data_IF_976717005752
#
_entry.id   IF_976717005752
#
_cell.length_a   1.000
_cell.length_b   1.000
_cell.length_c   1.000
_cell.angle_alpha   90.00
_cell.angle_beta   90.00
_cell.angle_gamma   90.00
#
_symmetry.space_group_name_H-M   'P 1'
#
loop_
_entity.id
_entity.type
_entity.pdbx_description
1 polymer ?
#
# COMPACT_ATOMS: atom_id res chain seq x y z
N UNK A 1 30.15 57.47 -27.79
CA UNK A 1 30.97 56.83 -27.45
C UNK A 1 31.04 56.98 -26.37
N UNK A 2 29.80 56.83 -25.35
CA UNK A 2 29.88 57.51 -23.93
C UNK A 2 28.59 56.71 -22.84
N UNK A 3 27.58 56.10 -24.07
CA UNK A 3 26.22 55.34 -23.73
C UNK A 3 26.06 53.86 -23.58
N UNK A 4 27.45 53.15 -24.01
CA UNK A 4 27.68 51.58 -23.77
C UNK A 4 28.12 51.19 -23.06
N UNK A 5 28.95 51.56 -22.35
CA UNK A 5 30.31 51.43 -21.41
C UNK A 5 29.31 51.12 -19.67
N UNK A 6 28.25 51.83 -19.18
CA UNK A 6 27.41 51.97 -18.41
C UNK A 6 26.79 50.59 -17.79
N UNK A 7 25.74 50.30 -18.95
CA UNK A 7 24.96 48.80 -18.97
C UNK A 7 25.59 47.38 -19.10
N UNK A 8 27.15 47.60 -19.23
CA UNK A 8 28.30 45.96 -19.41
C UNK A 8 28.23 45.96 -17.69
N UNK A 9 28.86 47.48 -16.97
CA UNK A 9 29.16 47.79 -15.77
C UNK A 9 27.42 47.03 -14.57
N UNK A 10 26.81 47.74 -14.75
CA UNK A 10 25.71 47.18 -14.06
C UNK A 10 25.34 45.33 -14.00
N UNK A 11 25.37 45.17 -15.34
CA UNK A 11 25.08 43.43 -15.10
C UNK A 11 25.75 42.76 -14.26
N UNK A 12 27.18 43.02 -14.72
CA UNK A 12 28.78 42.04 -14.30
C UNK A 12 28.22 42.24 -12.27
N UNK A 13 27.95 43.66 -11.71
CA UNK A 13 27.38 43.58 -10.60
C UNK A 13 26.13 43.02 -9.93
N UNK A 14 25.36 42.94 -10.91
CA UNK A 14 24.03 42.35 -10.35
C UNK A 14 24.41 40.64 -10.20
N UNK A 15 25.18 40.33 -11.25
CA UNK A 15 25.53 38.70 -11.41
C UNK A 15 26.12 38.53 -9.83
N UNK A 16 27.42 39.18 -9.47
CA UNK A 16 28.43 39.61 -8.65
C UNK A 16 27.40 39.50 -7.15
N UNK A 17 26.47 40.18 -6.68
CA UNK A 17 25.85 40.27 -6.13
C UNK A 17 25.35 38.62 -5.40
N UNK A 18 24.70 38.08 -6.69
CA UNK A 18 23.66 36.52 -6.76
C UNK A 18 24.84 35.74 -6.54
N UNK A 19 25.81 36.19 -6.71
CA UNK A 19 27.16 35.18 -6.44
C UNK A 19 27.74 35.34 -5.16
N UNK A 20 27.52 35.91 -4.25
CA UNK A 20 27.72 36.26 -3.29
C UNK A 20 26.48 35.63 -2.03
N UNK A 21 25.66 36.05 -2.49
CA UNK A 21 24.15 35.60 -1.86
C UNK A 21 24.06 34.02 -1.85
N UNK A 22 24.36 33.41 -2.98
CA UNK A 22 24.18 32.21 -3.26
C UNK A 22 25.48 31.63 -2.20
N UNK A 23 26.54 31.68 -1.94
CA UNK A 23 27.79 31.76 -1.23
C UNK A 23 27.80 31.79 0.27
N UNK A 24 26.54 32.80 0.58
CA UNK A 24 26.45 32.97 2.64
C UNK A 24 25.90 32.40 2.69
N UNK A 25 24.73 31.62 1.65
CA UNK A 25 23.39 31.00 2.19
C UNK A 25 23.77 29.22 1.95
N UNK A 26 24.83 29.02 1.34
CA UNK A 26 25.72 27.43 1.54
C UNK A 26 26.29 27.88 2.38
N UNK A 27 27.00 28.37 3.15
CA UNK A 27 28.09 28.10 4.36
C UNK A 27 27.34 28.07 5.57
N UNK A 28 25.98 28.88 6.03
CA UNK A 28 24.86 28.90 6.67
C UNK A 28 24.27 27.48 6.63
N UNK A 29 24.22 27.09 5.76
CA UNK A 29 23.37 25.65 5.88
C UNK A 29 24.62 24.11 6.08
N UNK A 30 26.12 24.49 5.39
CA UNK A 30 26.95 23.61 5.98
C UNK A 30 27.75 23.83 7.49
N UNK A 31 27.51 24.71 8.04
CA UNK A 31 27.66 25.18 9.41
C UNK A 31 26.48 24.78 10.70
N UNK A 32 25.69 24.31 10.17
CA UNK A 32 24.36 23.72 10.60
C UNK A 32 24.55 22.12 10.61
N UNK A 33 24.58 21.36 9.68
CA UNK A 33 24.94 19.42 9.39
C UNK A 33 25.89 19.45 9.81
N UNK A 34 26.86 20.03 9.90
CA UNK A 34 28.08 19.49 11.20
C UNK A 34 27.90 19.67 12.71
N UNK A 35 27.16 20.29 12.82
CA UNK A 35 27.01 20.15 14.35
C UNK A 35 25.73 19.17 14.83
N UNK A 36 24.94 18.63 13.76
CA UNK A 36 24.54 17.65 14.60
C UNK A 36 24.83 15.85 13.94
N UNK A 37 26.18 15.88 13.43
CA UNK A 37 26.64 14.56 13.05
C UNK A 37 27.63 13.95 14.40
N UNK A 38 27.60 14.12 15.45
CA UNK A 38 28.49 13.69 16.18
C UNK A 38 28.08 12.85 17.63
N UNK A 39 26.93 11.98 17.40
CA UNK A 39 26.80 10.71 17.80
C UNK A 39 26.82 9.23 17.09
N UNK A 40 27.61 8.33 17.45
CA UNK A 40 28.01 7.08 17.09
C UNK A 40 26.93 6.55 17.62
N UNK A 41 26.03 5.66 17.37
CA UNK A 41 25.43 4.38 18.10
C UNK A 41 25.59 2.89 16.85
N UNK A 42 25.50 1.88 17.44
CA UNK A 42 25.81 1.01 16.95
C UNK A 42 24.81 0.04 17.58
N UNK A 43 23.94 -0.38 16.52
CA UNK A 43 22.61 -1.22 16.24
C UNK A 43 23.27 -2.33 15.99
N UNK A 44 22.71 -4.05 16.42
CA UNK A 44 23.24 -5.09 15.89
C UNK A 44 22.59 -5.84 15.22
N UNK A 45 22.88 -6.71 14.03
CA UNK A 45 22.26 -7.30 12.94
C UNK A 45 21.66 -8.38 13.29
N UNK A 46 20.62 -8.40 12.88
CA UNK A 46 19.26 -9.71 13.12
C UNK A 46 19.46 -10.14 11.79
N UNK A 47 19.09 -11.66 11.57
CA UNK A 47 18.89 -12.29 10.40
C UNK A 47 17.67 -12.55 10.58
N UNK A 48 16.58 -12.53 9.28
CA UNK A 48 15.75 -12.42 8.49
C UNK A 48 15.27 -14.57 8.87
N UNK A 49 13.66 -14.33 9.57
CA UNK A 49 13.25 -16.13 10.00
C UNK A 49 12.16 -16.08 8.54
N UNK A 50 12.45 -17.66 8.28
CA UNK A 50 11.70 -18.32 7.18
C UNK A 50 10.56 -18.14 7.71
N UNK A 51 9.23 -18.68 6.65
CA UNK A 51 8.15 -18.29 6.66
C UNK A 51 7.10 -19.67 7.04
N UNK A 52 6.67 -20.24 8.21
CA UNK A 52 6.17 -21.23 8.71
C UNK A 52 4.57 -20.92 8.57
N UNK A 53 3.88 -22.17 8.34
CA UNK A 53 2.42 -21.55 8.46
C UNK A 53 1.75 -22.41 10.13
N UNK A 54 1.49 -21.50 10.68
CA UNK A 54 0.86 -21.66 11.90
C UNK A 54 -0.84 -22.11 11.91
N UNK A 55 -0.87 -23.08 12.60
CA UNK A 55 -2.14 -23.05 12.78
C UNK A 55 -2.54 -22.99 14.72
N UNK A 56 -4.02 -21.45 14.19
CA UNK A 56 -4.04 -21.24 15.33
C UNK A 56 -5.18 -22.13 16.21
N UNK A 57 -4.77 -22.67 17.45
CA UNK A 57 -6.41 -23.83 18.01
C UNK A 57 -5.84 -22.10 19.68
N UNK A 58 -6.85 -21.19 19.69
CA UNK A 58 -7.05 -20.68 21.22
C UNK A 58 -7.48 -21.42 22.12
N UNK A 59 -7.33 -21.51 23.78
CA UNK A 59 -7.75 -22.19 24.30
C UNK A 59 -7.59 -21.47 25.62
N UNK A 60 -8.88 -21.08 26.53
CA UNK A 60 -8.38 -20.35 27.64
C UNK A 60 -8.17 -21.06 28.53
N UNK A 61 -7.07 -20.88 29.11
CA UNK A 61 -6.41 -21.30 30.43
C UNK A 61 -5.93 -20.20 31.53
N UNK A 62 -6.88 -20.10 32.85
CA UNK A 62 -6.82 -18.88 33.64
C UNK A 62 -6.10 -17.63 33.32
N UNK A 63 -7.12 -16.99 32.91
CA UNK A 63 -7.16 -15.64 32.96
C UNK A 63 -6.11 -15.02 31.91
N UNK A 64 -5.41 -15.76 31.22
CA UNK A 64 -4.09 -15.23 30.77
C UNK A 64 -4.07 -16.34 29.38
N UNK A 65 -4.35 -15.63 27.90
CA UNK A 65 -4.20 -16.10 26.67
C UNK A 65 -2.83 -17.32 26.98
N UNK A 66 -3.07 -18.01 26.75
CA UNK A 66 -1.80 -19.41 26.98
C UNK A 66 -2.36 -20.52 26.24
N UNK A 67 -1.60 -20.83 25.00
CA UNK A 67 -1.92 -21.79 24.14
C UNK A 67 -0.99 -22.93 24.49
N UNK A 68 -0.64 -24.09 25.24
CA UNK A 68 0.21 -24.54 24.58
C UNK A 68 0.12 -25.97 23.01
N UNK A 69 1.41 -25.73 23.08
CA UNK A 69 1.55 -26.69 21.56
C UNK A 69 1.63 -28.16 22.21
N UNK A 70 1.01 -29.28 21.96
CA UNK A 70 1.27 -30.55 22.05
C UNK A 70 2.62 -31.13 20.87
N UNK A 71 3.29 -31.09 20.69
CA UNK A 71 4.18 -31.89 19.75
C UNK A 71 4.24 -33.29 20.26
N UNK A 72 4.53 -34.82 19.71
CA UNK A 72 5.30 -35.66 20.18
C UNK A 72 6.52 -35.57 20.73
N UNK A 73 6.88 -35.75 21.64
CA UNK A 73 8.23 -35.84 22.56
C UNK A 73 9.23 -36.91 21.58
N UNK A 74 10.42 -36.22 21.18
CA UNK A 74 11.64 -37.05 21.04
C UNK A 74 12.21 -36.46 22.48
N UNK A 75 12.48 -37.95 23.41
CA UNK A 75 13.56 -37.65 24.61
C UNK A 75 14.83 -37.89 24.10
N UNK A 76 15.45 -36.62 24.10
CA UNK A 76 16.79 -36.66 24.65
C UNK A 76 17.53 -35.07 25.42
N UNK A 77 18.00 -35.29 26.54
CA UNK A 77 17.81 -34.51 27.43
C UNK A 77 19.03 -33.94 26.76
N UNK A 78 19.45 -32.24 26.72
CA UNK A 78 20.52 -31.43 27.12
C UNK A 78 20.22 -30.29 26.76
N UNK A 79 20.50 -29.51 27.73
CA UNK A 79 20.03 -27.58 28.46
C UNK A 79 20.43 -27.21 27.55
N UNK A 80 19.85 -26.31 26.38
CA UNK A 80 20.18 -25.08 26.05
C UNK A 80 19.41 -24.04 25.82
N UNK A 81 19.22 -23.03 26.51
CA UNK A 81 18.15 -21.83 26.65
C UNK A 81 17.66 -21.62 25.15
N UNK A 82 16.42 -22.60 24.75
CA UNK A 82 16.04 -21.98 23.06
C UNK A 82 14.64 -21.04 24.25
N UNK A 83 14.36 -19.71 23.99
CA UNK A 83 13.38 -18.89 23.96
C UNK A 83 12.51 -19.76 23.00
N UNK A 84 11.07 -20.45 23.12
CA UNK A 84 10.16 -20.72 22.69
C UNK A 84 9.62 -19.42 22.98
N UNK A 85 10.04 -18.68 20.88
CA UNK A 85 8.92 -17.55 21.03
C UNK A 85 7.35 -18.53 21.01
N UNK A 86 6.96 -18.20 21.77
CA UNK A 86 5.13 -18.51 21.80
C UNK A 86 4.43 -17.33 20.64
N UNK A 87 4.65 -17.56 19.91
CA UNK A 87 3.45 -16.43 19.03
C UNK A 87 2.31 -16.49 19.40
N UNK A 88 2.24 -15.25 20.37
CA UNK A 88 1.40 -14.94 21.14
C UNK A 88 0.47 -13.69 19.75
N UNK A 89 -0.79 -13.75 19.78
CA UNK A 89 -1.47 -13.48 19.55
C UNK A 89 -1.70 -11.72 19.42
N UNK A 90 -2.01 -11.42 18.71
CA UNK A 90 -1.94 -9.46 19.37
C UNK A 90 -2.69 -9.37 20.49
N UNK A 91 -2.17 -8.62 20.55
CA UNK A 91 -2.88 -8.14 22.06
C UNK A 91 -4.34 -7.67 22.19
N UNK A 92 -4.97 -6.86 20.54
CA UNK A 92 -6.07 -6.71 20.16
C UNK A 92 -7.39 -7.85 20.05
N UNK A 93 -6.84 -9.21 20.36
CA UNK A 93 -7.98 -10.42 19.53
C UNK A 93 -8.30 -10.81 21.01
N UNK A 94 -7.71 -9.74 22.41
CA UNK A 94 -8.84 -9.92 23.75
C UNK A 94 -9.81 -9.64 23.01
N UNK A 95 -10.38 -8.21 22.63
CA UNK A 95 -11.79 -7.47 22.72
C UNK A 95 -12.52 -8.42 21.82
N UNK A 96 -12.62 -9.66 21.19
CA UNK A 96 -13.58 -10.77 20.89
C UNK A 96 -13.95 -11.30 21.58
N UNK A 97 -13.34 -11.56 23.21
CA UNK A 97 -13.86 -12.09 24.32
C UNK A 97 -14.60 -10.83 24.97
N UNK A 98 -14.25 -9.53 25.43
CA UNK A 98 -15.13 -8.80 25.85
C UNK A 98 -16.27 -8.27 24.88
N UNK A 99 -16.24 -8.28 23.34
CA UNK A 99 -17.63 -8.10 22.32
C UNK A 99 -18.63 -9.29 22.53
N UNK A 100 -18.23 -10.39 22.97
CA UNK A 100 -19.00 -11.50 22.57
C UNK A 100 -19.48 -11.56 24.14
N UNK A 101 -18.59 -10.69 25.54
CA UNK A 101 -19.33 -11.35 26.88
C UNK A 101 -20.86 -11.00 26.97
N UNK A 102 -21.98 -10.21 26.32
CA UNK A 102 -22.75 -10.26 26.26
C UNK A 102 -24.33 -11.73 26.34
N UNK A 103 -23.08 -12.53 25.45
CA UNK A 103 -24.19 -13.82 25.20
C UNK A 103 -23.40 -14.94 25.72
N UNK A 104 -22.43 -14.87 26.18
CA UNK A 104 -21.31 -15.73 27.40
C UNK A 104 -22.22 -17.10 28.06
N UNK A 105 -23.19 -15.96 28.64
CA UNK A 105 -24.26 -17.31 29.91
C UNK A 105 -25.66 -17.72 28.89
N UNK A 106 -25.51 -16.35 28.22
CA UNK A 106 -27.24 -16.97 27.44
C UNK A 106 -27.21 -17.67 26.60
N UNK A 107 -26.18 -17.68 25.68
CA UNK A 107 -25.77 -18.13 24.14
C UNK A 107 -26.89 -17.23 23.37
N UNK A 108 -26.74 -17.58 22.09
CA UNK A 108 -27.57 -16.62 20.93
C UNK A 108 -28.99 -17.87 20.23
N UNK A 109 -29.92 -17.50 20.95
CA UNK A 109 -31.35 -18.31 19.69
C UNK A 109 -31.40 -17.85 18.24
N UNK A 110 -32.01 -18.24 17.90
CA UNK A 110 -32.65 -17.93 16.62
C UNK A 110 -33.57 -17.11 16.72
N UNK A 111 -34.31 -16.81 17.43
CA UNK A 111 -34.93 -15.38 17.96
C UNK A 111 -34.05 -14.03 18.40
N UNK A 112 -33.32 -14.30 18.57
CA UNK A 112 -32.45 -13.43 18.90
C UNK A 112 -31.07 -12.88 17.62
N UNK A 113 -31.11 -13.98 17.12
CA UNK A 113 -30.42 -13.25 15.75
C UNK A 113 -31.56 -12.82 14.50
N UNK A 114 -32.40 -13.21 14.49
CA UNK A 114 -33.66 -12.78 13.80
C UNK A 114 -34.29 -11.11 14.12
N UNK A 115 -34.11 -11.26 15.40
CA UNK A 115 -34.28 -9.96 15.80
C UNK A 115 -33.32 -8.47 15.08
N UNK A 116 -32.18 -8.69 15.05
CA UNK A 116 -31.19 -8.08 14.26
C UNK A 116 -31.66 -7.69 12.29
N UNK A 117 -32.62 -8.69 12.01
CA UNK A 117 -33.19 -8.33 10.65
C UNK A 117 -33.17 -7.17 10.29
N UNK A 118 -33.77 -6.07 11.17
CA UNK A 118 -34.40 -4.89 10.43
C UNK A 118 -32.88 -3.65 10.49
N UNK A 119 -32.13 -4.35 10.77
CA UNK A 119 -30.65 -3.22 11.07
C UNK A 119 -29.74 -3.99 10.13
N UNK A 120 -29.84 -5.14 9.45
CA UNK A 120 -29.07 -5.85 8.53
C UNK A 120 -28.90 -5.42 7.48
N UNK A 121 -28.24 -5.40 6.77
CA UNK A 121 -27.95 -5.22 4.93
C UNK A 121 -27.71 -6.83 4.70
N UNK A 122 -27.50 -7.90 5.48
CA UNK A 122 -27.51 -8.86 5.17
C UNK A 122 -27.31 -10.53 5.97
N UNK A 123 -28.14 -11.61 5.84
CA UNK A 123 -28.15 -12.25 6.71
C UNK A 123 -26.76 -13.73 5.80
N UNK A 124 -25.63 -13.76 6.99
CA UNK A 124 -25.11 -15.25 6.24
C UNK A 124 -24.58 -16.04 7.15
N UNK A 125 -25.00 -17.45 6.66
CA UNK A 125 -25.00 -18.66 7.15
C UNK A 125 -23.82 -19.41 6.37
N UNK A 126 -23.75 -20.28 7.11
CA UNK A 126 -22.51 -21.32 7.06
C UNK A 126 -23.03 -22.42 7.48
N UNK A 127 -23.35 -23.63 6.95
CA UNK A 127 -23.05 -24.95 6.97
C UNK A 127 -22.57 -25.87 6.04
N UNK A 128 -21.65 -26.76 6.93
CA UNK A 128 -21.09 -27.86 5.94
C UNK A 128 -19.53 -27.16 4.95
N UNK A 129 -19.12 -26.22 6.05
CA UNK A 129 -18.27 -25.35 5.10
C UNK A 129 -18.98 -24.29 3.65
N UNK A 130 -19.83 -24.22 3.36
CA UNK A 130 -20.62 -23.94 2.56
C UNK A 130 -21.60 -22.63 3.22
N UNK A 131 -21.53 -21.22 2.43
CA UNK A 131 -22.03 -19.94 2.32
C UNK A 131 -23.04 -19.62 1.85
N UNK A 132 -24.37 -19.20 2.76
CA UNK A 132 -25.77 -18.86 2.50
C UNK A 132 -26.16 -17.50 2.13
N UNK A 133 -26.21 -16.83 1.47
CA UNK A 133 -26.17 -15.15 2.15
C UNK A 133 -28.07 -14.76 1.30
N UNK A 134 -28.29 -14.39 2.31
CA UNK A 134 -29.77 -13.33 1.93
C UNK A 134 -29.46 -12.30 2.33
N UNK A 135 -29.95 -11.67 1.16
CA UNK A 135 -29.95 -9.71 1.00
C UNK A 135 -30.73 -9.20 1.27
N UNK A 136 -31.00 -8.49 2.45
CA UNK A 136 -32.01 -7.49 2.67
C UNK A 136 -32.05 -6.39 1.84
N UNK A 137 -32.72 -5.05 1.80
CA UNK A 137 -32.82 -3.98 0.78
C UNK A 137 -31.29 -3.49 0.30
N UNK A 138 -31.02 -3.15 -0.76
CA UNK A 138 -29.90 -3.00 -0.76
C UNK A 138 -29.98 -1.51 -1.10
N UNK A 139 -29.58 -0.74 -0.13
CA UNK A 139 -29.33 0.77 0.05
C UNK A 139 -28.30 0.87 -1.08
N UNK A 140 -28.58 2.01 -1.88
CA UNK A 140 -27.24 1.92 -2.87
C UNK A 140 -25.83 2.81 -2.44
N UNK A 141 -26.07 3.33 -0.93
CA UNK A 141 -25.16 4.41 -0.95
C UNK A 141 -23.65 3.61 -0.10
N UNK A 142 -24.02 1.59 0.26
CA UNK A 142 -23.05 0.79 0.98
C UNK A 142 -21.83 -0.08 -0.45
N UNK A 143 -21.59 0.92 -1.45
CA UNK A 143 -20.58 0.91 -2.23
C UNK A 143 -20.06 -0.59 -2.12
N UNK A 144 -20.24 -1.89 -2.76
CA UNK A 144 -19.15 -3.14 -2.71
C UNK A 144 -18.99 -3.80 -1.42
N UNK A 145 -19.35 -2.68 -0.41
CA UNK A 145 -18.88 -3.50 1.04
C UNK A 145 -19.15 -4.43 1.54
N UNK A 146 -20.62 -4.84 1.32
CA UNK A 146 -21.21 -6.50 1.74
C UNK A 146 -20.19 -7.27 0.44
N UNK A 147 -20.21 -7.01 -0.68
CA UNK A 147 -19.19 -8.15 -1.50
C UNK A 147 -18.20 -8.48 -1.35
N UNK A 148 -17.66 -7.41 -0.63
CA UNK A 148 -15.77 -7.91 -0.48
C UNK A 148 -15.75 -8.17 1.06
N UNK A 149 -16.78 -7.88 1.90
CA UNK A 149 -17.21 -8.62 3.89
C UNK A 149 -17.80 -10.16 3.19
N UNK A 150 -18.31 -10.43 2.10
CA UNK A 150 -18.58 -11.74 1.85
C UNK A 150 -17.54 -12.22 1.31
N UNK A 151 -16.80 -12.07 0.37
CA UNK A 151 -15.55 -12.12 -0.13
C UNK A 151 -13.77 -12.64 0.94
N UNK A 152 -14.12 -11.44 1.74
CA UNK A 152 -13.31 -11.80 3.04
C UNK A 152 -13.89 -13.44 3.71
N UNK A 153 -15.06 -13.74 3.90
CA UNK A 153 -15.03 -14.54 4.97
C UNK A 153 -15.24 -15.89 3.27
N UNK A 154 -15.15 -15.56 2.27
CA UNK A 154 -14.92 -17.05 1.58
C UNK A 154 -13.52 -17.34 1.60
N UNK A 155 -12.44 -16.11 1.40
CA UNK A 155 -11.24 -16.46 1.62
C UNK A 155 -10.22 -17.06 3.23
N UNK A 156 -11.77 -16.71 3.91
CA UNK A 156 -11.32 -17.46 5.70
C UNK A 156 -11.36 -18.91 5.11
N UNK A 157 -12.63 -19.35 4.76
CA UNK A 157 -13.01 -20.96 4.70
C UNK A 157 -11.63 -21.63 3.43
N UNK A 158 -11.46 -20.92 2.74
CA UNK A 158 -10.37 -21.30 1.69
C UNK A 158 -9.32 -21.24 2.56
N UNK A 159 -8.63 -20.61 3.41
CA UNK A 159 -7.29 -20.64 4.37
C UNK A 159 -7.76 -21.45 5.37
N UNK A 160 -8.61 -21.85 6.18
CA UNK A 160 -9.02 -22.76 6.91
C UNK A 160 -10.02 -23.86 6.52
N UNK A 161 -9.50 -24.70 5.86
CA UNK A 161 -10.58 -25.65 4.69
C UNK A 161 -11.22 -26.46 6.53
N UNK A 162 -12.51 -26.38 6.77
CA UNK A 162 -13.65 -27.89 7.18
C UNK A 162 -13.00 -27.33 9.07
N UNK A 163 -12.41 -25.98 9.31
CA UNK A 163 -12.53 -25.71 10.45
C UNK A 163 -13.36 -24.83 10.88
N UNK A 164 -13.84 -23.85 10.56
CA UNK A 164 -14.83 -22.46 10.68
C UNK A 164 -16.22 -23.70 10.69
N UNK A 165 -16.58 -22.94 11.94
CA UNK A 165 -18.42 -24.03 12.16
C UNK A 165 -19.21 -23.79 11.86
N UNK A 166 -20.14 -24.61 11.65
CA UNK A 166 -21.81 -23.97 10.97
C UNK A 166 -21.94 -22.66 12.09
N UNK A 167 -22.63 -21.95 11.55
CA UNK A 167 -22.85 -20.23 12.26
C UNK A 167 -24.16 -19.37 11.39
N UNK A 168 -24.63 -18.64 12.12
CA UNK A 168 -25.60 -17.56 11.59
C UNK A 168 -25.42 -16.08 12.05
N UNK A 169 -25.34 -15.02 11.06
CA UNK A 169 -25.10 -13.87 11.35
C UNK A 169 -25.62 -13.45 10.78
N UNK A 170 -26.23 -11.79 10.92
CA UNK A 170 -26.33 -10.32 10.93
C UNK A 170 -25.41 -9.58 10.65
N UNK A 171 -25.40 -9.10 9.48
CA UNK A 171 -24.41 -7.95 9.29
C UNK A 171 -24.99 -7.00 8.45
N UNK A 172 -24.49 -5.53 9.60
CA UNK A 172 -24.82 -4.23 9.09
C UNK A 172 -23.24 -3.39 7.82
N UNK A 173 -23.58 -3.28 7.25
CA UNK A 173 -22.24 -2.66 6.30
C UNK A 173 -22.24 -1.11 5.99
N UNK A 174 -23.28 -0.46 7.17
CA UNK A 174 -22.95 0.86 7.62
C UNK A 174 -21.62 1.37 8.54
N UNK A 175 -21.58 2.94 8.45
CA UNK A 175 -20.14 2.84 9.53
C UNK A 175 -20.71 3.51 10.39
N UNK A 176 -21.93 3.47 11.28
CA UNK A 176 -22.01 3.69 12.84
C UNK A 176 -22.83 2.83 13.56
N UNK A 177 -22.22 2.37 14.99
CA UNK A 177 -22.85 1.19 15.44
C UNK A 177 -24.36 1.80 16.11
N UNK A 178 -25.07 0.51 15.89
CA UNK A 178 -26.66 0.55 15.82
C UNK A 178 -27.37 -0.06 17.42
N UNK A 179 -26.11 -0.95 18.14
CA UNK A 179 -27.28 -1.63 19.20
C UNK A 179 -26.64 -1.15 20.58
N UNK A 180 -27.24 0.17 20.97
CA UNK A 180 -27.29 0.55 22.29
C UNK A 180 -27.03 -0.02 23.21
N UNK A 181 -25.92 -0.11 24.29
CA UNK A 181 -26.20 -1.12 25.67
C UNK A 181 -26.80 -0.69 26.69
N UNK A 182 -27.56 0.37 26.54
CA UNK A 182 -28.70 1.34 27.33
C UNK A 182 -30.03 0.47 27.24
N UNK A 183 -30.28 -0.03 25.71
CA UNK A 183 -31.51 -0.59 25.44
C UNK A 183 -32.21 -2.08 26.43
N UNK A 184 -30.57 -2.30 26.59
CA UNK A 184 -30.43 -4.19 27.09
C UNK A 184 -29.73 -4.18 28.39
N UNK A 185 -29.88 -3.38 29.39
CA UNK A 185 -29.92 -3.41 30.47
C UNK A 185 -31.61 -3.57 31.69
N UNK A 186 -30.79 -4.57 32.42
CA UNK A 186 -32.37 -4.49 33.40
C UNK A 186 -32.29 -5.86 33.51
N UNK A 187 -33.78 -6.53 34.42
CA UNK A 187 -33.88 -7.67 35.37
C UNK A 187 -34.04 -8.07 34.09
N UNK A 188 -35.31 -7.56 33.01
CA UNK A 188 -36.23 -8.50 32.29
C UNK A 188 -35.57 -7.99 30.85
N UNK A 189 -34.40 -7.35 30.87
CA UNK A 189 -34.25 -7.07 29.57
C UNK A 189 -33.81 -8.46 28.60
N UNK A 190 -34.20 -7.67 27.06
CA UNK A 190 -34.15 -9.45 26.22
C UNK A 190 -32.47 -9.23 26.03
N UNK A 191 -31.81 -10.42 25.58
CA UNK A 191 -30.47 -10.44 25.29
C UNK A 191 -30.59 -9.71 23.82
N UNK A 192 -29.23 -8.88 23.67
CA UNK A 192 -29.10 -7.94 22.67
C UNK A 192 -29.22 -8.53 21.22
N UNK A 193 -29.72 -7.87 20.81
CA UNK A 193 -29.48 -8.69 18.88
C UNK A 193 -27.81 -8.48 18.36
N UNK A 194 -27.08 -9.68 18.33
CA UNK A 194 -25.84 -9.77 17.67
C UNK A 194 -25.87 -9.11 16.05
N UNK A 195 -25.28 -8.17 15.84
CA UNK A 195 -24.89 -7.80 14.56
C UNK A 195 -23.21 -7.31 14.15
N UNK A 196 -23.25 -7.75 13.35
CA UNK A 196 -21.45 -7.81 12.37
C UNK A 196 -21.41 -6.51 12.02
N UNK A 197 -20.36 -5.30 11.96
CA UNK A 197 -20.13 -3.93 11.69
C UNK A 197 -18.45 -4.39 11.30
N UNK A 198 -18.11 -3.23 10.52
CA UNK A 198 -16.73 -2.67 10.80
C UNK A 198 -16.15 -2.33 11.80
N UNK A 199 -17.46 -1.33 12.74
CA UNK A 199 -16.75 -0.11 13.61
C UNK A 199 -17.40 -0.63 15.03
N UNK A 200 -17.28 0.23 16.33
CA UNK A 200 -18.10 0.08 17.21
C UNK A 200 -17.17 1.68 18.60
N UNK A 201 -18.01 1.89 19.48
CA UNK A 201 -17.71 2.62 20.10
C UNK A 201 -18.21 2.14 21.53
N UNK A 202 -17.93 3.10 22.64
CA UNK A 202 -18.32 2.99 23.93
C UNK A 202 -19.99 3.24 23.82
N UNK A 203 -20.67 2.42 24.81
CA UNK A 203 -22.20 2.22 24.93
C UNK A 203 -22.89 1.60 23.71
N UNK A 204 -22.00 0.65 23.10
CA UNK A 204 -22.42 -0.07 21.98
C UNK A 204 -22.05 -1.54 21.88
N UNK A 205 -22.90 -2.29 21.26
CA UNK A 205 -22.94 -4.17 21.66
C UNK A 205 -22.51 -4.43 20.65
N UNK A 206 -22.06 -4.20 19.07
CA UNK A 206 -22.03 -4.03 17.71
C UNK A 206 -20.93 -4.97 17.74
N UNK A 207 -20.89 -6.42 17.25
CA UNK A 207 -19.63 -7.03 17.25
C UNK A 207 -18.62 -6.66 16.34
N UNK A 208 -17.48 -6.42 16.11
CA UNK A 208 -16.31 -5.95 14.95
C UNK A 208 -16.11 -6.81 14.43
N UNK A 209 -15.98 -7.25 12.68
CA UNK A 209 -15.30 -7.82 12.54
C UNK A 209 -14.05 -6.83 11.14
N UNK A 210 -12.74 -7.22 10.40
CA UNK A 210 -12.52 -6.48 9.99
C UNK A 210 -12.81 -5.65 8.68
N UNK A 211 -12.66 -4.42 7.84
CA UNK A 211 -13.77 -4.44 7.49
C UNK A 211 -13.39 -4.48 5.86
N UNK A 212 -14.31 -4.50 5.02
CA UNK A 212 -14.11 -4.41 3.56
C UNK A 212 -13.39 -4.12 3.17
N UNK A 213 -12.40 -3.20 3.22
CA UNK A 213 -11.14 -2.91 2.93
C UNK A 213 -9.92 -3.94 2.78
N UNK A 214 -9.81 -4.55 4.16
CA UNK A 214 -9.02 -5.47 3.78
C UNK A 214 -8.89 -6.79 2.35
N UNK A 215 -10.15 -6.63 2.02
CA UNK A 215 -10.02 -7.76 1.13
C UNK A 215 -10.24 -7.07 -0.11
N UNK A 216 -11.47 -5.93 -0.22
CA UNK A 216 -11.39 -4.71 -1.47
C UNK A 216 -10.25 -4.45 -1.81
N UNK A 217 -10.12 -4.47 -3.06
CA UNK A 217 -9.50 -3.26 -4.19
C UNK A 217 -10.31 -2.16 -4.68
N UNK A 218 -10.62 -1.57 -3.73
CA UNK A 218 -11.12 -0.17 -4.08
C UNK A 218 -10.03 0.98 -4.96
N UNK A 219 -9.94 0.72 -6.21
CA UNK A 219 -9.43 1.30 -7.15
C UNK A 219 -9.79 1.25 -8.28
N UNK A 220 -9.78 2.38 -8.89
CA UNK A 220 -10.62 2.82 -10.12
C UNK A 220 -9.87 1.63 -10.75
N UNK A 221 -10.96 1.32 -12.10
CA UNK A 221 -10.49 0.15 -12.91
C UNK A 221 -9.88 0.58 -14.33
N UNK A 222 -9.33 1.65 -14.15
CA UNK A 222 -8.92 2.52 -15.48
C UNK A 222 -7.42 2.49 -15.46
N UNK A 223 -7.10 2.43 -16.56
CA UNK A 223 -5.46 2.90 -16.76
C UNK A 223 -5.28 4.31 -16.22
N UNK A 224 -4.45 4.81 -15.36
CA UNK A 224 -4.29 6.25 -14.84
C UNK A 224 -2.82 6.50 -14.92
N UNK A 225 -2.42 8.02 -15.90
CA UNK A 225 -1.23 8.93 -15.81
C UNK A 225 -1.70 10.31 -15.71
N UNK A 226 -0.79 10.80 -15.13
CA UNK A 226 -0.44 12.54 -14.81
C UNK A 226 1.05 12.27 -15.17
N UNK A 227 1.29 13.49 -16.13
CA UNK A 227 2.60 13.69 -15.82
C UNK A 227 2.54 15.51 -16.99
N UNK A 228 3.77 15.47 -17.28
CA UNK A 228 4.02 16.62 -18.77
C UNK A 228 4.27 16.09 -20.02
N UNK A 229 3.15 16.25 -21.00
CA UNK A 229 3.33 15.57 -22.49
C UNK A 229 4.30 16.77 -23.33
N UNK A 230 4.43 17.43 -23.24
CA UNK A 230 5.63 18.27 -23.89
C UNK A 230 7.55 17.75 -23.67
N UNK A 231 7.74 17.29 -22.74
CA UNK A 231 9.07 16.65 -22.92
C UNK A 231 9.29 15.20 -23.58
N UNK A 232 8.60 14.67 -24.27
CA UNK A 232 8.72 13.79 -25.14
C UNK A 232 7.64 13.69 -26.75
N UNK A 233 7.85 12.87 -27.14
CA UNK A 233 7.15 12.57 -28.21
C UNK A 233 5.88 11.54 -27.85
N UNK A 234 6.45 10.32 -26.96
CA UNK A 234 6.12 9.20 -26.52
C UNK A 234 4.53 9.37 -25.96
N UNK A 235 4.87 10.83 -25.15
CA UNK A 235 3.98 11.08 -23.88
C UNK A 235 2.79 12.25 -24.71
N UNK A 236 3.15 12.62 -25.55
CA UNK A 236 2.36 13.37 -26.86
C UNK A 236 1.32 12.42 -26.96
N UNK A 237 1.90 11.23 -27.69
CA UNK A 237 1.21 10.08 -28.34
C UNK A 237 0.31 9.64 -27.35
N UNK A 238 0.66 9.27 -26.31
CA UNK A 238 -0.25 8.84 -25.17
C UNK A 238 -1.06 9.44 -24.65
N UNK A 239 -1.03 10.79 -24.59
CA UNK A 239 -2.03 12.01 -24.22
C UNK A 239 -3.40 11.57 -25.17
N UNK A 240 -2.84 11.13 -26.64
CA UNK A 240 -4.46 10.99 -27.52
C UNK A 240 -4.70 9.36 -27.39
N UNK A 241 -4.32 8.39 -26.22
CA UNK A 241 -5.10 7.48 -25.56
C UNK A 241 -6.22 7.87 -24.48
N UNK A 242 -6.29 9.18 -24.70
CA UNK A 242 -7.73 9.52 -23.24
C UNK A 242 -9.08 9.55 -23.86
N UNK A 243 -9.98 9.36 -22.61
CA UNK A 243 -11.21 9.42 -22.90
C UNK A 243 -11.95 10.46 -23.71
N UNK A 244 -12.80 9.88 -25.01
CA UNK A 244 -13.06 11.02 -25.68
C UNK A 244 -14.87 10.30 -25.96
N UNK A 245 -15.86 11.06 -26.34
CA UNK A 245 -17.13 10.89 -26.82
C UNK A 245 -17.52 9.39 -27.68
N UNK A 246 -16.44 9.61 -28.42
CA UNK A 246 -16.43 8.54 -29.37
C UNK A 246 -15.72 6.80 -29.27
N UNK A 247 -14.82 7.22 -28.43
CA UNK A 247 -14.16 6.06 -27.80
C UNK A 247 -13.03 6.18 -26.62
N UNK A 248 -13.44 5.24 -25.64
CA UNK A 248 -12.53 4.74 -24.59
C UNK A 248 -11.98 3.37 -24.22
N UNK A 249 -10.60 4.03 -24.44
CA UNK A 249 -9.44 3.15 -24.40
C UNK A 249 -8.73 2.84 -23.06
N UNK A 250 -10.09 3.12 -21.87
CA UNK A 250 -9.87 2.67 -20.60
C UNK A 250 -9.12 3.16 -19.93
N UNK A 251 -8.32 4.45 -20.13
CA UNK A 251 -6.99 5.26 -20.06
C UNK A 251 -7.78 6.85 -19.55
N UNK A 252 -7.02 7.25 -18.75
CA UNK A 252 -7.40 7.87 -17.89
C UNK A 252 -6.18 8.99 -17.63
N UNK A 253 -5.98 10.61 -18.50
CA UNK A 253 -4.94 11.10 -18.84
C UNK A 253 -4.87 11.91 -18.38
N UNK A 254 -4.40 12.61 -17.57
CA UNK A 254 -4.01 14.76 -17.24
C UNK A 254 -2.39 15.30 -17.03
N UNK A 255 -2.79 16.05 -17.99
CA UNK A 255 -1.65 16.96 -17.96
C UNK A 255 -1.08 17.18 -16.95
N UNK A 256 -0.14 17.48 -16.37
CA UNK A 256 0.88 17.71 -15.22
C UNK A 256 1.02 19.86 -15.59
N UNK A 257 0.63 20.51 -15.29
CA UNK A 257 0.78 21.62 -15.52
C UNK A 257 1.29 22.24 -14.31
N UNK A 258 3.20 22.36 -14.45
CA UNK A 258 4.32 22.88 -13.93
C UNK A 258 3.82 24.31 -13.15
N UNK A 259 3.34 25.41 -13.99
CA UNK A 259 2.96 26.66 -13.57
C UNK A 259 2.04 26.49 -12.61
N UNK A 260 1.02 26.21 -12.82
CA UNK A 260 -0.05 25.62 -12.27
C UNK A 260 -0.17 25.41 -10.74
N UNK A 261 0.86 24.26 -10.96
CA UNK A 261 1.26 23.35 -9.60
C UNK A 261 2.29 24.22 -8.44
N UNK A 262 3.28 25.09 -8.86
CA UNK A 262 4.09 26.21 -8.33
C UNK A 262 2.83 27.24 -7.96
N UNK A 263 1.88 27.48 -8.60
CA UNK A 263 1.10 28.71 -7.84
C UNK A 263 0.07 28.04 -7.01
N UNK A 264 -0.19 26.80 -6.43
CA UNK A 264 -0.93 25.98 -5.79
C UNK A 264 -0.32 25.13 -4.82
N UNK A 265 1.11 25.35 -4.66
CA UNK A 265 1.57 24.83 -4.18
C UNK A 265 1.76 23.44 -3.81
N UNK A 266 1.93 22.72 -4.75
CA UNK A 266 2.39 21.55 -5.07
C UNK A 266 0.94 20.41 -4.61
N UNK A 267 -0.33 20.87 -4.33
CA UNK A 267 -0.84 19.84 -3.50
C UNK A 267 -1.59 18.95 -4.51
N UNK A 268 -1.59 18.82 -5.49
CA UNK A 268 -2.42 18.15 -6.64
C UNK A 268 -1.06 17.00 -7.76
N UNK A 269 0.32 17.34 -7.19
CA UNK A 269 1.52 16.89 -7.60
C UNK A 269 2.15 15.67 -6.77
N UNK A 270 0.94 15.72 -5.09
CA UNK A 270 1.53 14.66 -4.08
C UNK A 270 1.48 12.99 -5.38
N UNK A 271 2.61 12.34 -4.92
CA UNK A 271 2.34 11.10 -5.80
C UNK A 271 1.68 9.90 -5.35
N UNK A 272 1.55 10.01 -3.95
CA UNK A 272 1.10 8.59 -3.03
C UNK A 272 -0.72 9.20 -3.58
N UNK A 273 -1.03 9.83 -4.04
CA UNK A 273 -2.24 10.40 -4.39
C UNK A 273 -2.67 9.80 -5.76
N UNK A 274 -1.81 9.77 -6.22
CA UNK A 274 -2.29 9.22 -7.26
C UNK A 274 -2.21 7.93 -7.47
N UNK A 275 -1.95 6.86 -6.29
CA UNK A 275 -2.31 5.27 -6.24
C UNK A 275 -3.59 4.80 -5.94
N UNK A 276 -4.66 5.32 -6.72
CA UNK A 276 -6.27 5.53 -6.73
C UNK A 276 -6.40 4.87 -7.61
N UNK A 277 -5.68 4.23 -8.64
CA UNK A 277 -5.59 3.28 -9.80
C UNK A 277 -5.52 1.57 -10.02
N UNK A 278 -6.16 0.83 -10.18
CA UNK A 278 -6.02 -0.45 -10.56
C UNK A 278 -4.43 -0.31 -11.65
N UNK A 279 -4.74 0.35 -12.67
CA UNK A 279 -3.48 0.35 -13.54
C UNK A 279 -2.89 1.74 -13.80
N UNK A 280 -1.18 1.85 -13.44
CA UNK A 280 -0.69 2.88 -13.50
C UNK A 280 0.50 2.66 -15.09
N UNK A 281 0.51 3.84 -15.99
CA UNK A 281 1.23 3.81 -16.99
C UNK A 281 2.07 4.68 -16.12
N UNK A 282 3.49 4.06 -16.79
CA UNK A 282 4.63 4.82 -17.17
C UNK A 282 4.96 4.27 -18.63
N UNK A 283 5.46 5.30 -18.71
CA UNK A 283 6.44 6.52 -20.00
C UNK A 283 7.24 7.29 -19.82
N UNK A 284 8.16 7.14 -20.63
CA UNK A 284 9.59 7.82 -20.49
C UNK A 284 9.22 9.21 -20.77
N UNK A 285 10.68 10.56 -20.21
CA UNK A 285 9.88 11.69 -20.71
C UNK A 285 11.59 11.63 -22.04
N UNK A 286 12.64 12.60 -21.64
CA UNK A 286 13.75 13.14 -22.17
C UNK A 286 14.31 12.03 -22.11
N UNK A 287 14.35 11.31 -20.83
CA UNK A 287 15.17 10.06 -20.72
C UNK A 287 14.20 9.37 -19.53
N UNK A 288 14.87 8.66 -18.91
CA UNK A 288 14.15 7.72 -17.82
C UNK A 288 13.57 8.90 -16.93
N UNK A 289 12.34 8.18 -16.55
CA UNK A 289 11.58 8.95 -15.43
C UNK A 289 11.41 8.93 -13.90
N UNK A 290 11.76 10.11 -13.12
CA UNK A 290 11.43 9.63 -11.46
C UNK A 290 10.67 9.23 -11.12
N UNK A 291 9.30 8.81 -11.61
CA UNK A 291 8.04 8.49 -11.63
C UNK A 291 7.77 6.64 -11.75
N UNK A 292 9.04 6.06 -12.77
CA UNK A 292 8.81 4.68 -12.46
C UNK A 292 9.13 4.16 -10.66
N UNK A 293 9.63 4.33 -9.42
CA UNK A 293 9.79 3.58 -8.84
C UNK A 293 8.44 4.10 -7.74
N UNK A 294 8.12 5.01 -7.73
CA UNK A 294 6.63 5.99 -7.10
C UNK A 294 5.43 4.83 -7.70
N UNK A 295 5.29 4.69 -9.15
CA UNK A 295 4.35 3.82 -9.82
C UNK A 295 4.70 2.65 -9.33
N UNK A 296 5.55 1.70 -9.43
CA UNK A 296 5.83 0.67 -8.94
C UNK A 296 5.50 0.34 -7.60
N UNK A 297 5.35 1.17 -6.45
CA UNK A 297 5.41 1.39 -5.21
C UNK A 297 4.01 1.42 -5.13
N UNK A 298 3.22 1.41 -6.16
CA UNK A 298 1.95 1.93 -5.35
C UNK A 298 0.52 0.64 -5.19
N UNK A 299 1.21 -0.53 -5.33
CA UNK A 299 0.26 -1.71 -5.63
C UNK A 299 -0.80 -2.05 -6.61
N UNK A 300 -0.40 -1.26 -7.54
CA UNK A 300 -1.10 -0.99 -8.82
C UNK A 300 -0.28 -1.89 -9.62
N UNK A 301 -1.21 -2.55 -10.58
CA UNK A 301 -0.30 -3.60 -11.71
C UNK A 301 0.10 -2.20 -12.85
N UNK A 302 1.61 -2.03 -13.19
CA UNK A 302 2.32 -1.01 -13.59
C UNK A 302 2.31 -1.23 -15.33
N UNK A 303 1.52 -0.73 -16.18
CA UNK A 303 1.77 -0.80 -17.47
C UNK A 303 2.57 0.05 -17.88
N UNK A 304 3.66 -0.47 -18.16
CA UNK A 304 4.97 -0.15 -18.72
C UNK A 304 5.15 -0.31 -19.92
N UNK A 305 5.25 1.46 -20.95
CA UNK A 305 5.54 1.27 -22.00
C UNK A 305 7.14 1.28 -22.49
N UNK A 306 7.48 0.45 -23.58
CA UNK A 306 8.93 -0.16 -24.01
C UNK A 306 9.37 0.95 -23.75
N UNK A 307 10.64 0.90 -22.86
CA UNK A 307 11.41 1.60 -22.63
C UNK A 307 12.94 1.96 -23.19
N UNK A 308 13.45 2.70 -23.35
CA UNK A 308 14.88 2.70 -24.39
C UNK A 308 16.06 3.12 -23.22
N UNK A 309 15.44 3.75 -22.08
CA UNK A 309 16.39 4.04 -20.91
C UNK A 309 16.40 2.94 -20.00
N UNK A 310 17.73 2.83 -19.34
CA UNK A 310 17.95 1.84 -18.30
C UNK A 310 18.39 2.69 -16.65
N UNK A 311 17.75 2.93 -15.25
CA UNK A 311 18.55 2.96 -14.61
C UNK A 311 19.04 2.07 -13.40
N UNK A 312 19.71 2.42 -12.69
CA UNK A 312 20.34 1.21 -11.91
C UNK A 312 19.80 -0.15 -11.38
N UNK A 313 18.07 -0.36 -11.20
CA UNK A 313 17.38 -1.15 -10.60
C UNK A 313 16.77 -1.58 -11.75
N UNK A 314 16.35 -0.84 -12.89
CA UNK A 314 15.63 -1.48 -13.58
C UNK A 314 15.32 -2.64 -15.42
N UNK A 315 16.88 -3.15 -15.32
CA UNK A 315 17.27 -3.91 -15.88
C UNK A 315 16.73 -5.22 -14.81
N UNK A 316 16.27 -5.21 -13.58
CA UNK A 316 16.20 -6.43 -12.82
C UNK A 316 14.95 -6.23 -12.88
N UNK A 317 13.78 -5.46 -13.63
CA UNK A 317 12.50 -5.74 -14.01
C UNK A 317 12.00 -6.67 -14.87
N UNK A 318 10.74 -7.92 -14.48
CA UNK A 318 11.03 -9.05 -15.39
C UNK A 318 9.26 -8.65 -15.75
N UNK A 319 8.97 -8.86 -17.47
CA UNK A 319 7.65 -8.87 -17.50
C UNK A 319 6.63 -9.81 -17.21
N UNK A 320 5.71 -9.39 -16.57
CA UNK A 320 4.57 -10.65 -16.54
C UNK A 320 4.51 -11.06 -15.10
N UNK A 321 5.98 -10.57 -14.27
CA UNK A 321 6.31 -10.41 -12.61
C UNK A 321 5.93 -9.36 -11.97
N UNK A 322 6.76 -8.28 -12.73
CA UNK A 322 6.59 -7.23 -12.04
C UNK A 322 5.68 -5.52 -12.80
N UNK A 323 5.91 -6.22 -14.12
CA UNK A 323 4.87 -5.08 -14.96
C UNK A 323 4.36 -5.89 -15.79
N UNK A 324 3.35 -5.40 -16.73
CA UNK A 324 2.73 -5.51 -18.06
C UNK A 324 3.13 -4.61 -19.11
N UNK A 325 3.54 -5.72 -19.91
CA UNK A 325 4.78 -4.50 -21.40
C UNK A 325 3.64 -3.61 -22.27
N UNK A 326 3.43 -2.43 -22.40
CA UNK A 326 3.03 -1.96 -23.63
C UNK A 326 3.33 -1.16 -24.92
N UNK A 327 2.97 -1.35 -25.58
CA UNK A 327 3.79 -1.37 -27.05
C UNK A 327 4.21 0.06 -27.00
N UNK A 328 5.11 0.79 -27.46
CA UNK A 328 5.07 1.81 -27.47
C UNK A 328 4.44 2.34 -29.42
N UNK A 329 4.56 1.56 -30.23
CA UNK A 329 3.91 2.05 -31.38
C UNK A 329 2.36 2.11 -31.68
N UNK A 330 2.04 1.03 -30.56
CA UNK A 330 0.19 0.68 -30.62
C UNK A 330 -0.28 0.86 -29.28
N UNK A 331 0.32 1.91 -28.44
CA UNK A 331 -0.12 2.35 -26.93
C UNK A 331 -1.41 2.23 -26.82
N UNK A 332 -2.58 2.45 -27.47
CA UNK A 332 -3.84 2.96 -27.11
C UNK A 332 -4.67 1.59 -26.68
N UNK A 333 -4.38 0.43 -27.93
CA UNK A 333 -4.85 -0.42 -28.37
C UNK A 333 -4.12 -1.32 -26.97
N UNK A 334 -3.25 -1.39 -26.76
CA UNK A 334 -2.08 -2.39 -26.02
C UNK A 334 -2.62 -2.07 -24.67
N UNK A 335 -3.07 -0.92 -24.03
CA UNK A 335 -3.32 -0.53 -22.97
C UNK A 335 -4.91 -0.78 -22.89
N UNK A 336 -5.76 -0.93 -23.46
CA UNK A 336 -7.16 -1.23 -23.50
C UNK A 336 -6.99 -2.64 -23.28
N UNK A 337 -6.10 -3.03 -24.11
CA UNK A 337 -6.26 -4.85 -23.80
C UNK A 337 -5.63 -5.33 -22.38
N UNK A 338 -4.85 -4.79 -21.94
CA UNK A 338 -4.37 -4.96 -20.78
C UNK A 338 -5.54 -4.84 -19.44
N UNK A 339 -6.00 -3.75 -19.73
CA UNK A 339 -7.31 -3.41 -18.77
C UNK A 339 -8.31 -4.74 -19.20
N UNK A 340 -9.08 -4.64 -20.09
CA UNK A 340 -9.99 -5.20 -20.42
C UNK A 340 -9.31 -6.98 -19.98
N UNK A 341 -8.34 -7.31 -20.40
CA UNK A 341 -7.56 -8.81 -19.38
C UNK A 341 -7.86 -8.48 -18.12
N UNK A 342 -7.23 -7.47 -17.30
CA UNK A 342 -7.28 -7.55 -15.89
C UNK A 342 -8.30 -7.89 -15.17
N UNK A 343 -9.65 -7.42 -16.03
CA UNK A 343 -11.15 -6.91 -15.07
C UNK A 343 -11.01 -8.75 -15.01
N UNK A 344 -11.16 -9.53 -15.85
CA UNK A 344 -11.30 -11.04 -15.50
C UNK A 344 -10.23 -11.59 -14.75
N UNK A 345 -9.12 -11.08 -14.45
CA UNK A 345 -7.97 -11.64 -13.83
C UNK A 345 -7.35 -11.09 -12.87
N UNK A 346 -8.17 -10.41 -11.86
CA UNK A 346 -8.23 -9.73 -11.22
C UNK A 346 -7.49 -10.01 -9.68
N UNK A 347 -7.35 -10.52 -9.69
CA UNK A 347 -5.82 -11.46 -8.68
C UNK A 347 -4.70 -11.58 -9.02
N UNK A 348 -4.61 -11.63 -10.17
CA UNK A 348 -3.32 -11.67 -11.53
C UNK A 348 -2.99 -10.30 -11.04
N UNK A 349 -3.80 -8.93 -11.11
CA UNK A 349 -3.39 -7.70 -11.46
C UNK A 349 -3.21 -7.49 -10.09
N UNK A 350 -3.69 -7.75 -9.00
CA UNK A 350 -3.06 -7.39 -7.68
C UNK A 350 -1.77 -7.82 -7.49
N UNK A 351 -1.49 -9.49 -7.91
CA UNK A 351 -0.08 -10.38 -7.43
C UNK A 351 1.19 -9.74 -8.44
N UNK A 352 0.77 -9.08 -9.54
CA UNK A 352 2.00 -8.48 -10.45
C UNK A 352 2.30 -7.23 -9.69
N UNK A 353 1.05 -6.45 -9.17
CA UNK A 353 1.08 -4.92 -8.45
C UNK A 353 2.02 -5.01 -7.61
N UNK A 354 1.49 -5.83 -6.14
CA UNK A 354 2.00 -6.45 -5.60
C UNK A 354 3.38 -6.84 -5.31
N UNK A 355 3.97 -7.47 -6.33
CA UNK A 355 5.20 -7.88 -6.74
C UNK A 355 6.21 -6.70 -6.75
N UNK A 356 5.68 -5.80 -7.95
CA UNK A 356 6.56 -4.82 -7.81
C UNK A 356 7.03 -3.69 -6.59
N UNK A 357 6.25 -3.81 -5.98
CA UNK A 357 5.94 -2.90 -4.92
C UNK A 357 7.09 -3.00 -3.75
N UNK A 358 6.82 -4.80 -3.48
CA UNK A 358 7.35 -5.42 -2.90
C UNK A 358 8.96 -5.08 -3.15
N UNK A 359 9.48 -5.60 -4.59
CA UNK A 359 10.62 -5.25 -5.24
C UNK A 359 11.18 -3.72 -5.12
N UNK A 360 10.44 -2.85 -4.85
CA UNK A 360 10.67 -1.52 -4.55
C UNK A 360 10.91 -1.04 -3.11
N UNK A 361 10.03 -2.01 -2.01
CA UNK A 361 10.35 -1.96 -0.87
C UNK A 361 11.61 -2.87 0.16
N UNK A 362 11.83 -3.63 -0.83
CA UNK A 362 12.68 -4.68 -0.05
C UNK A 362 14.23 -5.11 -0.77
N UNK A 363 14.40 -4.53 -2.42
CA UNK A 363 15.56 -4.76 -3.28
C UNK A 363 15.50 -3.01 -3.44
N UNK A 364 15.12 -2.00 -3.44
CA UNK A 364 15.35 -0.51 -4.08
C UNK A 364 15.33 0.17 -2.43
N UNK A 365 15.19 -0.49 -1.35
CA UNK A 365 15.59 0.30 -0.39
C UNK A 365 17.05 0.83 0.10
N UNK A 366 16.91 2.51 1.14
CA UNK A 366 18.21 3.37 1.35
C UNK A 366 19.58 2.43 1.90
N UNK A 367 19.66 1.33 2.17
CA UNK A 367 20.52 0.45 2.33
C UNK A 367 21.42 0.52 0.79
N UNK A 368 20.47 -0.49 0.24
CA UNK A 368 21.25 -1.21 -0.71
C UNK A 368 21.49 -0.24 -1.55
N UNK A 369 20.62 1.04 -1.68
CA UNK A 369 21.25 1.82 -2.75
C UNK A 369 22.33 2.82 -2.00
N UNK A 370 22.83 2.82 -1.03
CA UNK A 370 24.06 3.19 -0.13
C UNK A 370 25.21 2.38 -0.86
N UNK A 371 25.21 0.93 -0.20
CA UNK A 371 25.85 -0.47 -1.11
C UNK A 371 25.88 -0.72 -2.72
N UNK A 372 25.13 -0.38 -3.64
CA UNK A 372 24.92 -0.13 -4.54
C UNK A 372 26.21 0.54 -5.22
N UNK A 373 26.49 1.96 -4.54
CA UNK A 373 27.07 3.24 -4.71
C UNK A 373 28.66 2.62 -4.10
N UNK A 374 28.89 2.17 -2.92
CA UNK A 374 30.07 2.17 -2.29
C UNK A 374 30.77 0.77 -3.67
N UNK A 375 29.89 -0.09 -3.71
CA UNK A 375 30.57 -1.28 -4.57
C UNK A 375 31.22 -0.30 -5.76
N UNK A 376 29.80 0.31 -6.79
CA UNK A 376 30.21 0.78 -7.92
C UNK A 376 31.39 1.86 -8.15
N UNK A 377 31.49 2.82 -6.94
CA UNK A 377 32.50 3.46 -6.82
C UNK A 377 34.33 2.67 -6.72
N UNK A 378 33.94 1.39 -5.71
CA UNK A 378 34.97 0.97 -5.52
C UNK A 378 35.57 0.00 -6.42
N UNK A 379 35.18 -0.41 -7.42
CA UNK A 379 34.84 -1.38 -8.73
C UNK A 379 35.30 -0.52 -9.61
N UNK A 380 35.03 0.98 -9.75
CA UNK A 380 35.66 1.86 -10.85
C UNK A 380 36.77 2.38 -10.38
N UNK A 381 36.68 2.58 -9.36
CA UNK A 381 38.06 3.00 -8.83
C UNK A 381 39.31 1.96 -9.02
N UNK A 382 39.34 0.78 -8.98
CA UNK A 382 40.04 -0.13 -9.55
C UNK A 382 40.50 -0.23 -10.60
N UNK A 383 39.75 0.56 -11.85
CA UNK A 383 39.92 0.33 -13.14
C UNK A 383 41.01 1.41 -13.53
N UNK A 384 41.04 2.44 -12.76
CA UNK A 384 41.77 3.76 -12.71
C UNK A 384 43.48 3.72 -13.30
N UNK A 385 43.94 3.76 -13.99
CA UNK A 385 45.58 3.35 -14.69
C UNK A 385 46.01 4.61 -14.30
N UNK A 386 45.36 5.35 -13.52
CA UNK A 386 46.14 6.80 -12.47
C UNK A 386 45.85 6.99 -11.49
N UNK A 387 46.76 8.06 -10.70
CA UNK A 387 46.30 8.27 -9.27
C UNK A 387 45.71 9.72 -9.48
N UNK A 388 44.82 9.97 -9.13
CA UNK A 388 43.70 10.94 -8.62
C UNK A 388 44.04 12.35 -8.19
N UNK A 389 44.37 13.06 -9.26
CA UNK A 389 45.04 14.24 -7.92
C UNK A 389 44.01 15.64 -8.45
N UNK A 390 44.12 16.13 -7.09
CA UNK A 390 42.65 17.66 -6.62
C UNK A 390 43.36 18.86 -8.18
N UNK A 391 41.85 18.78 -8.92
CA UNK A 391 42.34 20.22 -9.68
C UNK A 391 42.45 21.32 -9.42
N UNK A 392 43.25 22.58 -9.89
CA UNK A 392 43.64 23.58 -9.39
C UNK A 392 42.21 24.88 -9.04
N UNK A 393 41.06 24.26 -9.30
CA UNK A 393 40.17 25.27 -8.51
C UNK A 393 39.12 24.45 -8.50
N UNK A 394 39.13 24.17 -7.28
CA UNK A 394 37.93 23.23 -6.31
C UNK A 394 37.93 23.71 -5.34
N UNK A 395 36.49 24.03 -4.58
CA UNK A 395 36.27 23.94 -2.73
C UNK A 395 36.02 22.45 -2.55
N UNK A 396 36.25 22.54 -1.55
CA UNK A 396 35.85 21.74 -0.23
C UNK A 396 34.68 22.00 0.29
N UNK A 397 34.09 20.91 0.11
CA UNK A 397 32.74 21.32 1.49
C UNK A 397 33.33 20.63 2.88
#
# INVERSE_FOLDING_TARGET
MFRLCIWKNCYCCFIAVLFIGAYMYSDYIGSTILLLSNNSFKIPREKTPNRREASLSCVLVNQTYSCPSNSPGNEDSTISSSSSSTEVCPEYFRWIHEDLQPWRNTGITEEVVMSAKSRAGFRLVIVDGKVYVETYKKDLTIASRDTFTIWGILQLLRKYPKKLPDLDLMFDPHDRPVIKSEDYQGPNAKAPPPIFRYCNQPGFMDLVLPDWSFWGWDRDPYAYWKGNPNVATTRKDLILCNVSEKQDWKARLYVQDWEKETQNGFRESNLANQCTHRYKIYVEGYAWSVSEKYILACDSLTLLIKTDFHDFYTRSLLPMKHYWPIKDGDKCRSIKFAVEWGKNHTEKVKEIGKTASNFIQEEVKMDYIYDYLYHHLNLYAKLLRYKPVIPPMLWSF
#
